data_IF_589269476801
#
_entry.id   IF_589269476801
#
_cell.length_a   1.000
_cell.length_b   1.000
_cell.length_c   1.000
_cell.angle_alpha   90.00
_cell.angle_beta   90.00
_cell.angle_gamma   90.00
#
_symmetry.space_group_name_H-M   'P 1'
#
loop_
_entity.id
_entity.type
_entity.pdbx_description
1 polymer ?
#
# COMPACT_ATOMS: atom_id res chain seq x y z
N UNK A 1 12.19 0.49 8.22
CA UNK A 1 11.62 -0.93 7.36
C UNK A 1 12.72 -2.24 6.54
N UNK A 2 13.78 -1.55 5.82
CA UNK A 2 13.79 -2.63 5.25
C UNK A 2 14.26 -3.99 6.36
N UNK A 3 15.50 -3.68 7.10
CA UNK A 3 15.92 -4.79 7.80
C UNK A 3 15.14 -5.34 8.68
N UNK A 4 14.04 -4.86 9.26
CA UNK A 4 12.99 -5.48 10.01
C UNK A 4 12.30 -5.97 8.85
N UNK A 5 12.05 -5.82 8.11
CA UNK A 5 11.09 -6.52 6.85
C UNK A 5 11.39 -7.72 6.54
N UNK A 6 12.66 -7.98 6.66
CA UNK A 6 13.79 -8.98 5.88
C UNK A 6 13.88 -10.21 7.33
N UNK A 7 13.91 -9.80 8.16
CA UNK A 7 14.13 -10.19 9.12
C UNK A 7 12.96 -11.29 9.87
N UNK A 8 11.62 -10.78 10.16
CA UNK A 8 10.69 -10.71 10.89
C UNK A 8 9.31 -10.72 9.65
N UNK A 9 9.50 -11.63 8.36
CA UNK A 9 8.11 -11.35 7.90
C UNK A 9 7.23 -13.24 7.95
N UNK A 10 6.66 -13.49 8.55
CA UNK A 10 6.02 -14.46 8.88
C UNK A 10 5.03 -15.09 7.49
N UNK A 11 5.61 -14.83 6.47
CA UNK A 11 4.94 -15.03 5.02
C UNK A 11 3.68 -15.42 5.02
N UNK A 12 2.25 -14.54 5.76
CA UNK A 12 1.20 -14.69 6.10
C UNK A 12 0.23 -14.46 4.91
N UNK A 13 0.58 -13.91 3.90
CA UNK A 13 -0.07 -12.92 2.83
C UNK A 13 -0.90 -11.86 3.06
N UNK A 14 -1.43 -11.62 4.41
CA UNK A 14 -2.50 -10.79 4.71
C UNK A 14 -2.52 -9.73 4.10
N UNK A 15 -0.94 -9.02 4.17
CA UNK A 15 -0.47 -7.18 3.75
C UNK A 15 -1.15 -7.64 1.92
N UNK A 16 -1.37 -8.76 0.95
CA UNK A 16 -2.05 -8.67 -0.04
C UNK A 16 -3.41 -9.36 0.07
N UNK A 17 -3.89 -9.91 0.65
CA UNK A 17 -5.50 -10.17 0.96
C UNK A 17 -6.39 -9.47 1.40
N UNK A 18 -5.78 -8.00 1.84
CA UNK A 18 -6.32 -7.02 2.61
C UNK A 18 -6.02 -5.73 1.71
N UNK A 19 -5.39 -5.99 0.84
CA UNK A 19 -4.97 -4.85 0.06
C UNK A 19 -6.06 -4.19 -0.53
N UNK A 20 -6.55 -2.74 -1.00
CA UNK A 20 -7.53 -2.72 -1.35
C UNK A 20 -7.68 -2.87 -3.04
N UNK A 21 -6.34 -2.27 -3.26
CA UNK A 21 -5.55 -2.27 -4.93
C UNK A 21 -5.69 -3.93 -5.51
N UNK A 22 -5.57 -4.35 -4.81
CA UNK A 22 -5.46 -5.76 -5.21
C UNK A 22 -6.91 -6.80 -4.99
N UNK A 23 -7.47 -6.33 -4.23
CA UNK A 23 -9.56 -6.45 -4.21
C UNK A 23 -9.97 -5.94 -5.67
N UNK A 24 -9.46 -5.09 -5.74
CA UNK A 24 -10.15 -4.34 -7.00
C UNK A 24 -9.13 -4.69 -8.57
N UNK A 25 -9.16 -5.98 -8.12
CA UNK A 25 -8.80 -6.91 -9.34
C UNK A 25 -6.70 -6.57 -9.97
N UNK A 26 -6.31 -5.64 -9.21
CA UNK A 26 -5.11 -5.41 -9.45
C UNK A 26 -3.75 -6.01 -9.24
N UNK A 27 -2.75 -6.68 -9.64
CA UNK A 27 -1.71 -7.56 -9.92
C UNK A 27 -0.85 -6.95 -8.68
N UNK A 28 -0.40 -6.32 -7.48
CA UNK A 28 -0.42 -5.50 -6.59
C UNK A 28 -0.23 -6.47 -5.33
N UNK A 29 0.89 -7.22 -5.01
CA UNK A 29 0.98 -8.52 -4.11
C UNK A 29 2.34 -7.92 -3.12
N UNK A 30 1.61 -6.94 -2.09
CA UNK A 30 3.39 -6.67 -1.09
C UNK A 30 3.68 -7.39 -0.30
N UNK A 31 3.19 -8.83 -0.07
CA UNK A 31 3.78 -9.85 0.25
C UNK A 31 4.99 -11.06 -0.38
N UNK A 32 4.88 -10.30 -2.07
CA UNK A 32 5.73 -11.13 -2.76
C UNK A 32 7.20 -9.81 -2.73
N UNK A 33 6.60 -8.54 -2.48
CA UNK A 33 7.80 -7.79 -2.31
C UNK A 33 8.48 -7.41 -1.21
N UNK A 34 7.82 -8.38 0.20
CA UNK A 34 8.62 -8.22 1.00
C UNK A 34 9.30 -9.74 1.29
N UNK A 35 8.70 -11.02 0.08
CA UNK A 35 9.72 -12.06 -0.20
C UNK A 35 11.02 -11.81 -0.76
N UNK A 36 10.75 -10.86 -1.69
CA UNK A 36 11.92 -10.60 -2.59
C UNK A 36 13.21 -9.80 -2.05
N UNK A 37 12.59 -8.92 -0.96
CA UNK A 37 13.65 -8.39 -0.39
C UNK A 37 14.42 -9.39 0.94
N UNK A 38 13.17 -10.45 1.37
CA UNK A 38 13.96 -11.57 2.34
C UNK A 38 15.21 -11.87 1.73
N UNK A 39 14.93 -12.50 0.53
CA UNK A 39 15.99 -13.82 -0.02
C UNK A 39 16.90 -13.22 -1.05
N UNK A 40 16.63 -11.38 -1.30
CA UNK A 40 17.35 -11.04 -2.39
C UNK A 40 17.10 -11.14 -3.69
N UNK A 41 15.91 -11.74 -3.81
CA UNK A 41 15.37 -11.94 -4.70
C UNK A 41 15.75 -11.24 -5.89
N UNK A 42 16.46 -11.40 -7.33
CA UNK A 42 16.63 -10.94 -8.48
C UNK A 42 15.85 -11.13 -9.97
N UNK A 43 14.67 -11.36 -9.67
CA UNK A 43 13.08 -11.26 -10.38
C UNK A 43 12.63 -9.95 -10.64
N UNK A 44 12.99 -8.88 -11.61
CA UNK A 44 12.91 -8.12 -11.80
C UNK A 44 11.41 -7.91 -12.48
N UNK A 45 11.38 -8.36 -13.51
CA UNK A 45 9.76 -9.14 -13.82
C UNK A 45 8.66 -9.02 -13.09
N UNK A 46 8.87 -10.21 -11.74
CA UNK A 46 8.15 -10.33 -10.90
C UNK A 46 7.72 -9.26 -9.89
N UNK A 47 9.08 -8.14 -10.05
CA UNK A 47 8.80 -7.04 -8.89
C UNK A 47 8.06 -5.90 -9.47
N UNK A 48 7.89 -5.77 -10.47
CA UNK A 48 7.15 -4.70 -11.63
C UNK A 48 5.80 -4.83 -10.93
N UNK A 49 5.14 -5.74 -10.36
CA UNK A 49 3.97 -5.28 -9.85
C UNK A 49 3.88 -4.45 -8.18
N UNK A 50 5.38 -4.35 -7.88
CA UNK A 50 5.41 -3.15 -7.02
C UNK A 50 4.77 -1.64 -7.08
N UNK A 51 5.21 -1.63 -9.02
CA UNK A 51 4.46 -0.23 -9.26
C UNK A 51 2.95 0.34 -9.58
N UNK A 52 2.30 -1.01 -8.90
CA UNK A 52 1.09 -0.94 -9.16
C UNK A 52 -0.13 -0.37 -7.48
N UNK A 53 1.83 -0.46 -6.56
CA UNK A 53 1.06 -0.19 -4.94
C UNK A 53 0.52 1.58 -5.14
N UNK A 54 -0.26 1.99 -4.85
CA UNK A 54 -1.06 3.45 -4.71
C UNK A 54 -1.11 3.83 -3.55
N UNK A 55 0.23 3.62 -2.59
CA UNK A 55 0.62 3.34 -1.23
C UNK A 55 -0.53 4.31 -0.53
N UNK A 56 -1.80 3.23 -0.41
CA UNK A 56 -2.78 3.72 0.37
C UNK A 56 -2.85 3.47 2.34
N UNK A 57 -0.80 2.98 2.02
CA UNK A 57 -0.70 2.24 3.70
C UNK A 57 -1.21 1.35 4.50
N UNK A 58 -2.68 0.61 4.20
CA UNK A 58 -3.59 -0.50 5.05
C UNK A 58 -2.59 -1.52 5.55
N UNK A 59 -1.91 -1.95 4.28
CA UNK A 59 -0.66 -2.81 4.90
C UNK A 59 0.16 -2.69 5.74
N UNK A 60 0.87 -1.74 5.97
CA UNK A 60 1.53 -1.70 7.26
C UNK A 60 0.45 -1.02 8.56
N UNK A 61 -0.41 0.20 8.24
CA UNK A 61 -0.95 0.22 9.52
C UNK A 61 -2.21 -0.85 10.07
N UNK A 62 -2.80 -1.60 9.09
CA UNK A 62 -3.72 -2.47 9.62
C UNK A 62 -3.57 -3.68 9.73
N UNK A 63 -3.18 -4.19 7.85
CA UNK A 63 -3.17 -5.74 7.45
C UNK A 63 -2.41 -6.58 8.21
N UNK A 64 -0.62 -5.65 8.56
CA UNK A 64 0.52 -6.84 8.58
C UNK A 64 0.19 -7.04 10.61
N UNK A 65 0.11 -8.31 11.20
CA UNK A 65 0.13 -9.30 12.07
C UNK A 65 0.97 -8.51 12.84
N UNK A 66 2.51 -8.59 12.52
CA UNK A 66 3.78 -8.64 13.08
C UNK A 66 4.41 -7.11 13.08
N UNK A 67 3.30 -6.44 12.43
CA UNK A 67 3.66 -4.52 12.34
C UNK A 67 4.47 -4.28 11.30
N UNK A 68 4.55 -4.92 10.33
CA UNK A 68 5.88 -4.92 9.67
C UNK A 68 5.79 -3.76 8.41
N UNK A 69 6.31 -3.37 7.36
CA UNK A 69 6.37 -2.29 6.44
C UNK A 69 6.25 -3.15 4.76
N UNK A 70 4.88 -3.80 4.44
CA UNK A 70 5.20 -4.18 3.29
C UNK A 70 4.93 -2.89 2.09
N UNK A 71 4.23 -1.65 2.23
CA UNK A 71 4.40 -0.73 1.21
C UNK A 71 5.68 0.05 1.28
N UNK A 72 6.67 0.15 2.46
CA UNK A 72 7.70 0.66 1.94
C UNK A 72 8.61 -0.35 0.83
N UNK A 73 8.51 -2.18 1.52
CA UNK A 73 8.86 -2.78 0.42
C UNK A 73 8.84 -2.77 -0.95
N UNK A 74 7.31 -2.55 -1.61
CA UNK A 74 6.62 -1.83 -2.62
C UNK A 74 7.56 -0.31 -3.47
N UNK A 75 7.94 0.19 -2.43
CA UNK A 75 8.09 1.71 -2.96
C UNK A 75 9.79 1.15 -2.88
N UNK A 76 10.27 0.56 -2.11
CA UNK A 76 11.67 -0.22 -2.39
C UNK A 76 11.63 -0.48 -3.86
N UNK A 77 10.89 -1.51 -4.09
CA UNK A 77 11.25 -2.12 -5.57
C UNK A 77 10.58 -1.15 -6.38
N UNK A 78 9.85 -0.68 -6.30
CA UNK A 78 9.70 0.61 -7.55
C UNK A 78 10.33 1.68 -7.62
N UNK A 79 11.17 2.31 -7.02
CA UNK A 79 12.37 2.83 -7.09
C UNK A 79 13.41 2.45 -7.39
N UNK A 80 13.92 0.89 -7.08
CA UNK A 80 14.75 -0.01 -8.13
C UNK A 80 14.88 -0.10 -9.52
N UNK A 81 13.50 -0.53 -9.70
CA UNK A 81 12.51 -0.18 -11.36
C UNK A 81 13.15 0.60 -11.77
N UNK A 82 12.54 2.06 -11.77
CA UNK A 82 13.10 3.34 -11.92
C UNK A 82 14.12 4.12 -12.27
N UNK A 83 15.26 3.43 -11.30
CA UNK A 83 16.77 3.61 -11.33
C UNK A 83 17.05 2.95 -13.01
N UNK A 84 16.38 1.59 -13.52
CA UNK A 84 16.62 0.71 -14.29
C UNK A 84 15.68 1.59 -15.59
N UNK A 85 14.88 2.29 -15.59
CA UNK A 85 13.74 2.83 -16.60
C UNK A 85 12.98 1.51 -16.97
N UNK A 86 12.46 1.01 -16.09
CA UNK A 86 11.55 -0.79 -16.14
C UNK A 86 10.56 -0.08 -15.74
N UNK A 87 9.60 -0.17 -16.98
CA UNK A 87 8.13 0.49 -16.20
C UNK A 87 6.74 -0.89 -16.77
N UNK A 88 5.74 -0.95 -15.47
CA UNK A 88 5.25 -2.15 -15.51
C UNK A 88 4.43 -1.66 -17.46
N UNK A 89 3.87 -2.77 -17.62
CA UNK A 89 3.20 -2.62 -18.94
C UNK A 89 1.75 -3.21 -18.66
N UNK A 90 0.52 -2.65 -18.71
CA UNK A 90 -1.05 -3.20 -18.72
C UNK A 90 -0.97 -4.23 -19.71
N UNK A 91 -1.27 -5.57 -19.62
CA UNK A 91 -1.94 -6.26 -20.25
C UNK A 91 -3.60 -6.32 -20.43
N UNK A 92 -4.13 -5.93 -19.72
CA UNK A 92 -5.19 -5.64 -19.62
C UNK A 92 -5.80 -4.20 -18.86
N UNK A 93 -7.11 -3.97 -19.73
CA UNK A 93 -7.33 -2.13 -19.18
C UNK A 93 -8.81 -2.34 -18.29
N UNK A 94 -9.41 -3.32 -18.71
CA UNK A 94 -10.66 -3.64 -18.13
C UNK A 94 -9.97 -4.40 -16.39
N UNK A 95 -10.61 -4.09 -15.35
CA UNK A 95 -10.20 -4.63 -13.70
C UNK A 95 -11.70 -4.83 -13.05
N UNK A 96 -11.92 -6.05 -13.02
CA UNK A 96 -13.04 -6.53 -11.92
C UNK A 96 -12.59 -6.96 -10.43
N UNK A 97 -13.19 -6.93 -9.78
CA UNK A 97 -13.27 -6.81 -8.39
C UNK A 97 -13.16 -8.36 -8.31
N UNK A 98 -12.12 -8.76 -7.55
CA UNK A 98 -12.25 -10.15 -6.73
C UNK A 98 -13.39 -10.71 -5.95
N UNK A 99 -13.73 -11.61 -6.46
CA UNK A 99 -14.72 -12.54 -5.26
C UNK A 99 -14.91 -12.17 -3.42
N UNK A 100 -13.50 -12.63 -2.85
CA UNK A 100 -13.29 -11.84 -1.73
C UNK A 100 -13.09 -10.57 -1.37
N UNK A 101 -13.38 -9.45 -2.07
CA UNK A 101 -13.55 -8.06 -1.73
C UNK A 101 -14.38 -7.74 -0.84
N UNK A 102 -16.05 -8.28 -0.74
CA UNK A 102 -16.57 -8.19 0.33
C UNK A 102 -16.89 -8.20 1.68
N UNK A 103 -15.71 -9.64 2.21
CA UNK A 103 -15.28 -10.48 2.78
C UNK A 103 -14.22 -9.83 3.50
N UNK A 104 -13.39 -8.60 3.08
CA UNK A 104 -12.04 -8.69 3.62
C UNK A 104 -12.17 -7.06 3.16
N UNK A 105 -12.98 -6.34 3.15
CA UNK A 105 -13.42 -4.68 3.33
C UNK A 105 -12.21 -4.22 4.94
N UNK A 106 -11.81 -3.85 5.29
CA UNK A 106 -11.67 -3.29 6.43
C UNK A 106 -12.43 -1.97 7.04
N UNK A 107 -13.57 -2.46 7.88
CA UNK A 107 -14.69 -1.32 8.48
C UNK A 107 -13.34 -0.25 8.69
N UNK A 108 -14.15 1.24 8.47
CA UNK A 108 -13.38 2.25 8.88
C UNK A 108 -13.16 2.16 10.01
N UNK A 109 -14.62 2.23 11.08
CA UNK A 109 -14.54 2.46 12.41
C UNK A 109 -13.14 1.76 13.31
N UNK A 110 -13.28 0.33 12.69
CA UNK A 110 -11.79 -0.77 12.67
C UNK A 110 -11.01 -0.11 12.67
N UNK A 111 -10.30 0.65 11.64
CA UNK A 111 -9.22 1.50 11.11
C UNK A 111 -9.00 2.64 12.10
N UNK A 112 -9.89 3.59 12.06
CA UNK A 112 -9.88 4.77 13.07
C UNK A 112 -10.11 4.25 14.55
N UNK A 113 -9.98 3.38 15.38
CA UNK A 113 -9.83 2.85 16.33
C UNK A 113 -8.42 2.25 16.91
N UNK A 114 -7.86 1.53 15.60
CA UNK A 114 -6.35 1.21 15.95
C UNK A 114 -5.56 2.14 15.36
N UNK A 115 -5.77 3.39 14.66
CA UNK A 115 -4.73 4.51 14.66
C UNK A 115 -5.01 5.42 15.91
N UNK A 116 -5.98 5.15 16.87
CA UNK A 116 -5.95 6.18 17.66
C UNK A 116 -6.62 7.45 17.43
N UNK A 117 -7.00 7.83 16.11
CA UNK A 117 -7.59 8.31 15.83
C UNK A 117 -9.35 8.84 16.05
N UNK A 118 -9.80 8.50 17.18
CA UNK A 118 -11.20 8.44 17.46
C UNK A 118 -12.02 9.76 17.83
N UNK A 119 -10.97 10.61 18.27
CA UNK A 119 -11.06 12.28 19.14
C UNK A 119 -11.12 12.98 17.97
N UNK A 120 -10.45 12.59 16.06
CA UNK A 120 -10.78 13.15 14.84
C UNK A 120 -11.55 12.38 14.15
N UNK A 121 -12.55 11.50 14.81
CA UNK A 121 -13.86 10.86 14.07
C UNK A 121 -15.17 12.07 13.91
N UNK A 122 -15.08 13.49 13.85
CA UNK A 122 -16.09 14.16 14.03
C UNK A 122 -16.51 14.33 12.42
N UNK A 123 -17.61 14.79 12.33
CA UNK A 123 -18.52 15.60 11.23
C UNK A 123 -17.33 16.71 10.25
N UNK A 124 -16.92 16.83 8.94
CA UNK A 124 -16.29 17.67 8.39
C UNK A 124 -16.62 17.88 7.57
N UNK A 125 -18.28 18.93 7.83
CA UNK A 125 -18.57 19.70 6.97
C UNK A 125 -17.88 20.33 6.00
N UNK A 126 -18.60 20.25 4.50
CA UNK A 126 -17.91 20.87 3.68
C UNK A 126 -18.47 22.67 3.48
N UNK A 127 -17.56 23.36 3.61
CA UNK A 127 -17.85 25.12 3.74
C UNK A 127 -17.07 25.73 2.66
N UNK A 128 -18.25 27.11 2.71
CA UNK A 128 -17.31 27.53 1.51
C UNK A 128 -16.52 28.70 2.16
N UNK A 129 -15.70 28.08 2.47
CA UNK A 129 -14.18 29.21 2.80
C UNK A 129 -13.55 30.16 1.67
N UNK A 130 -13.35 31.15 1.67
CA UNK A 130 -12.16 31.77 1.17
C UNK A 130 -11.50 31.49 1.53
N UNK A 131 -10.02 31.13 1.37
CA UNK A 131 -8.41 31.37 1.83
C UNK A 131 -7.62 32.25 0.87
N UNK A 132 -7.72 33.30 1.98
CA UNK A 132 -6.60 34.63 1.32
C UNK A 132 -5.01 34.55 2.06
N UNK A 133 -4.01 33.06 1.94
CA UNK A 133 -2.77 33.28 2.27
C UNK A 133 -1.76 34.52 1.83
N UNK A 134 -1.34 34.77 3.31
CA UNK A 134 -0.13 35.94 2.86
C UNK A 134 0.63 35.71 1.78
N UNK A 135 1.50 34.24 2.02
CA UNK A 135 2.35 33.35 1.31
C UNK A 135 1.94 32.14 0.95
N UNK A 136 2.01 31.27 -0.11
CA UNK A 136 2.04 29.61 -0.29
C UNK A 136 3.61 29.28 -0.54
N UNK A 137 3.94 28.30 -0.04
CA UNK A 137 5.60 27.37 -0.30
C UNK A 137 5.17 25.90 -0.78
N UNK A 138 5.83 25.60 -1.83
CA UNK A 138 5.77 23.82 -2.14
C UNK A 138 6.97 23.61 -0.82
N UNK A 139 6.44 22.30 0.14
CA UNK A 139 7.33 21.80 0.64
C UNK A 139 8.63 20.95 -0.28
N UNK A 140 9.72 21.13 -0.09
CA UNK A 140 11.07 20.97 -1.04
C UNK A 140 10.88 19.49 -0.55
#
# INVERSE_FOLDING_TARGET
AKRVNRASCEQCRMCTDMCPRYLLGHNTQPHKMMRAMAYNLDDMEGQKISQLCCQCNLCELFSCPAGLYPKAANLYFKQKLAEKNIRYKPVQDKFEGRQAREYRLVPSKRLIARLGLREFDKPAPLTDITLEPERVYIAK
#
